data_IF_031473736892
#
_entry.id   IF_031473736892
#
_cell.length_a   1.000
_cell.length_b   1.000
_cell.length_c   1.000
_cell.angle_alpha   90.00
_cell.angle_beta   90.00
_cell.angle_gamma   90.00
#
_symmetry.space_group_name_H-M   'P 1'
#
loop_
_entity.id
_entity.type
_entity.pdbx_description
1 polymer ?
#
# COMPACT_ATOMS: atom_id res chain seq x y z
N UNK A 1 -100.13 -65.84 -57.40
CA UNK A 1 -98.71 -64.62 -57.05
C UNK A 1 -99.17 -63.52 -56.69
N UNK A 2 -98.67 -62.98 -55.61
CA UNK A 2 -99.15 -61.41 -55.03
C UNK A 2 -99.66 -61.12 -53.55
N UNK A 3 -99.32 -60.22 -53.01
CA UNK A 3 -99.33 -60.51 -51.20
C UNK A 3 -99.68 -59.26 -50.85
N UNK A 4 -100.14 -59.49 -49.61
CA UNK A 4 -100.90 -58.75 -48.71
C UNK A 4 -100.09 -57.71 -48.33
N UNK A 5 -101.05 -56.50 -48.46
CA UNK A 5 -100.25 -55.26 -47.16
C UNK A 5 -101.35 -54.83 -46.38
N UNK A 6 -101.15 -54.63 -44.59
CA UNK A 6 -101.63 -54.33 -43.43
C UNK A 6 -101.41 -52.80 -43.38
N UNK A 7 -102.21 -52.02 -43.12
CA UNK A 7 -102.12 -50.55 -42.56
C UNK A 7 -102.81 -50.12 -40.95
N UNK A 8 -101.24 -49.49 -40.15
CA UNK A 8 -100.91 -49.15 -39.11
C UNK A 8 -100.65 -47.83 -39.22
N UNK A 9 -101.25 -46.73 -38.95
CA UNK A 9 -100.45 -45.42 -38.05
C UNK A 9 -101.24 -44.94 -36.95
N UNK A 10 -100.66 -45.25 -35.54
CA UNK A 10 -100.57 -44.23 -34.38
C UNK A 10 -99.59 -43.73 -34.30
N UNK A 11 -99.63 -42.94 -33.55
CA UNK A 11 -98.92 -41.92 -32.24
C UNK A 11 -97.55 -41.43 -32.77
N UNK A 12 -97.46 -40.10 -32.73
CA UNK A 12 -96.20 -39.26 -32.31
C UNK A 12 -96.46 -38.68 -31.93
N UNK A 13 -96.88 -37.39 -30.91
CA UNK A 13 -96.84 -36.39 -30.49
C UNK A 13 -96.50 -35.93 -29.02
N UNK A 14 -95.36 -36.96 -28.18
CA UNK A 14 -95.40 -36.64 -26.68
C UNK A 14 -93.93 -36.85 -26.43
N UNK A 15 -93.16 -37.09 -27.22
CA UNK A 15 -91.36 -37.31 -26.94
C UNK A 15 -90.96 -35.74 -27.34
N UNK A 16 -91.10 -34.62 -28.02
CA UNK A 16 -90.58 -33.50 -28.05
C UNK A 16 -90.40 -32.65 -26.54
N UNK A 17 -91.36 -32.77 -25.97
CA UNK A 17 -91.26 -31.36 -24.86
C UNK A 17 -90.19 -31.85 -23.70
N UNK A 18 -90.22 -33.33 -23.72
CA UNK A 18 -88.71 -33.66 -22.52
C UNK A 18 -87.62 -33.69 -22.58
N UNK A 19 -86.97 -33.62 -24.12
CA UNK A 19 -85.19 -33.00 -24.44
C UNK A 19 -85.18 -32.04 -23.95
N UNK A 20 -85.86 -30.65 -24.03
CA UNK A 20 -85.46 -29.07 -24.37
C UNK A 20 -85.10 -28.86 -22.50
N UNK A 21 -85.84 -29.38 -21.62
CA UNK A 21 -85.40 -29.19 -19.87
C UNK A 21 -84.18 -29.88 -19.58
N UNK A 22 -84.10 -30.90 -20.01
CA UNK A 22 -82.40 -31.41 -19.73
C UNK A 22 -81.65 -30.92 -19.97
N UNK A 23 -81.37 -30.20 -21.81
CA UNK A 23 -80.57 -29.50 -22.38
C UNK A 23 -80.06 -28.28 -21.51
N UNK A 24 -80.99 -27.45 -20.91
CA UNK A 24 -80.61 -26.10 -20.65
C UNK A 24 -79.84 -26.74 -18.90
N UNK A 25 -80.67 -27.16 -18.03
CA UNK A 25 -79.79 -27.60 -17.09
C UNK A 25 -78.69 -28.20 -16.97
N UNK A 26 -78.02 -28.87 -18.51
CA UNK A 26 -76.37 -29.48 -18.07
C UNK A 26 -75.65 -28.26 -18.85
N UNK A 27 -76.46 -27.33 -19.39
CA UNK A 27 -75.85 -26.05 -20.12
C UNK A 27 -75.51 -25.18 -18.74
N UNK A 28 -76.29 -24.77 -17.66
CA UNK A 28 -76.10 -23.64 -16.62
C UNK A 28 -75.31 -24.50 -16.02
N UNK A 29 -75.43 -25.74 -15.41
CA UNK A 29 -74.14 -26.40 -14.75
C UNK A 29 -72.34 -26.24 -15.40
N UNK A 30 -72.50 -26.93 -16.51
CA UNK A 30 -71.44 -26.48 -17.49
C UNK A 30 -70.60 -25.19 -16.68
N UNK A 31 -71.20 -24.26 -17.31
CA UNK A 31 -71.24 -22.69 -17.15
C UNK A 31 -70.43 -22.12 -15.30
N UNK A 32 -71.30 -22.44 -14.84
CA UNK A 32 -70.86 -22.30 -13.41
C UNK A 32 -69.89 -23.27 -13.22
N UNK A 33 -69.35 -24.47 -13.40
CA UNK A 33 -68.11 -25.32 -13.14
C UNK A 33 -66.72 -24.86 -13.63
N UNK A 34 -66.90 -23.88 -15.16
CA UNK A 34 -66.10 -23.01 -16.20
C UNK A 34 -65.94 -21.92 -15.37
N UNK A 35 -67.08 -21.04 -14.74
CA UNK A 35 -66.57 -20.04 -14.08
C UNK A 35 -66.17 -20.15 -12.39
N UNK A 36 -65.99 -21.17 -11.59
CA UNK A 36 -65.40 -21.24 -10.69
C UNK A 36 -64.18 -22.17 -11.04
N UNK A 37 -63.65 -22.82 -12.10
CA UNK A 37 -62.42 -23.18 -12.34
C UNK A 37 -61.69 -22.19 -12.81
N UNK A 38 -62.33 -21.60 -12.96
CA UNK A 38 -61.68 -19.73 -13.62
C UNK A 38 -61.63 -19.13 -12.63
N UNK A 39 -61.67 -19.06 -11.28
CA UNK A 39 -61.95 -18.48 -10.27
C UNK A 39 -60.79 -18.61 -10.13
N UNK A 40 -60.81 -20.27 -9.19
CA UNK A 40 -59.66 -20.96 -8.98
C UNK A 40 -58.19 -21.03 -9.76
N UNK A 41 -58.36 -21.36 -10.74
CA UNK A 41 -56.97 -20.76 -11.80
C UNK A 41 -56.38 -19.06 -11.53
N UNK A 42 -57.16 -18.35 -11.48
CA UNK A 42 -56.62 -16.87 -11.48
C UNK A 42 -56.47 -16.56 -9.95
N UNK A 43 -57.03 -16.65 -8.84
CA UNK A 43 -56.08 -16.62 -7.42
C UNK A 43 -55.25 -17.87 -7.25
N UNK A 44 -54.78 -18.61 -7.72
CA UNK A 44 -53.26 -19.23 -8.25
C UNK A 44 -52.20 -19.28 -8.72
N UNK A 45 -53.02 -18.55 -9.63
CA UNK A 45 -51.78 -18.04 -10.76
C UNK A 45 -51.49 -16.69 -10.46
N UNK A 46 -52.22 -15.51 -9.49
CA UNK A 46 -52.52 -14.20 -8.91
C UNK A 46 -51.13 -15.03 -7.72
N UNK A 47 -51.60 -15.42 -6.90
CA UNK A 47 -50.63 -16.10 -5.86
C UNK A 47 -49.22 -16.36 -6.31
N UNK A 48 -48.95 -17.20 -7.29
CA UNK A 48 -47.79 -17.67 -7.74
C UNK A 48 -47.08 -16.74 -8.34
N UNK A 49 -47.60 -15.60 -9.20
CA UNK A 49 -47.26 -14.62 -9.16
C UNK A 49 -46.42 -13.64 -8.53
N UNK A 50 -47.02 -13.51 -7.33
CA UNK A 50 -47.04 -12.70 -5.78
C UNK A 50 -45.70 -13.22 -5.30
N UNK A 51 -45.82 -15.19 -5.06
CA UNK A 51 -44.76 -15.64 -4.99
C UNK A 51 -43.67 -15.39 -5.77
N UNK A 52 -43.10 -15.49 -6.78
CA UNK A 52 -42.00 -15.06 -7.90
C UNK A 52 -41.67 -13.75 -7.91
N UNK A 53 -42.64 -12.58 -7.94
CA UNK A 53 -42.01 -11.24 -7.27
C UNK A 53 -41.51 -11.39 -6.36
N UNK A 54 -42.33 -11.49 -4.96
CA UNK A 54 -41.23 -11.88 -3.61
C UNK A 54 -40.01 -12.30 -3.23
N UNK A 55 -39.77 -13.72 -4.20
CA UNK A 55 -38.42 -14.30 -3.95
C UNK A 55 -37.77 -13.57 -4.97
N UNK A 56 -37.80 -13.09 -6.15
CA UNK A 56 -36.76 -11.95 -7.10
C UNK A 56 -36.64 -11.02 -6.04
N UNK A 57 -37.80 -9.91 -5.46
CA UNK A 57 -37.29 -8.87 -4.79
C UNK A 57 -36.11 -9.53 -3.46
N UNK A 58 -36.47 -10.34 -3.06
CA UNK A 58 -35.44 -11.13 -2.05
C UNK A 58 -34.38 -11.17 -2.17
N UNK A 59 -33.97 -12.08 -3.83
CA UNK A 59 -32.71 -11.67 -4.07
C UNK A 59 -32.57 -10.97 -4.10
N UNK A 60 -32.60 -10.40 -4.84
CA UNK A 60 -32.34 -8.30 -5.01
C UNK A 60 -32.03 -7.50 -4.09
N UNK A 61 -32.59 -7.91 -3.42
CA UNK A 61 -32.33 -7.15 -1.64
C UNK A 61 -31.08 -8.09 -0.96
N UNK A 62 -30.71 -9.58 -1.26
CA UNK A 62 -29.91 -10.19 -0.99
C UNK A 62 -28.66 -9.77 -1.74
N UNK A 63 -28.51 -9.75 -3.04
CA UNK A 63 -27.52 -8.99 -3.77
C UNK A 63 -26.81 -7.32 -3.25
N UNK A 64 -27.98 -6.88 -2.91
CA UNK A 64 -27.80 -5.15 -2.64
C UNK A 64 -27.25 -5.17 -1.14
N UNK A 65 -27.74 -6.12 -0.44
CA UNK A 65 -27.15 -6.37 1.06
C UNK A 65 -25.60 -6.41 1.00
N UNK A 66 -25.08 -7.76 0.21
CA UNK A 66 -23.82 -8.14 -0.26
C UNK A 66 -23.00 -7.43 -0.61
N UNK A 67 -23.27 -6.28 -1.55
CA UNK A 67 -22.58 -5.17 -2.39
C UNK A 67 -22.14 -4.19 -1.26
N UNK A 68 -23.20 -3.89 -0.60
CA UNK A 68 -23.15 -2.82 0.77
C UNK A 68 -21.68 -3.30 1.24
N UNK A 69 -22.06 -4.64 2.14
CA UNK A 69 -20.90 -5.44 2.82
C UNK A 69 -19.25 -5.28 2.13
N UNK A 70 -19.41 -5.46 0.71
CA UNK A 70 -17.86 -5.37 0.25
C UNK A 70 -17.37 -4.26 0.14
N UNK A 71 -18.60 -3.09 0.19
CA UNK A 71 -17.95 -1.74 -0.47
C UNK A 71 -17.55 -1.14 1.33
N UNK A 72 -18.28 -1.74 2.29
CA UNK A 72 -17.50 -1.54 3.89
C UNK A 72 -16.33 -2.10 4.23
N UNK A 73 -16.31 -2.88 3.80
CA UNK A 73 -14.85 -3.68 3.49
C UNK A 73 -13.82 -3.18 2.95
N UNK A 74 -14.12 -2.54 1.60
CA UNK A 74 -13.17 -1.80 1.09
C UNK A 74 -13.01 -0.53 1.47
N UNK A 75 -13.64 0.05 2.32
CA UNK A 75 -13.56 1.05 3.00
C UNK A 75 -12.52 1.08 4.39
N UNK A 76 -13.03 0.25 4.75
CA UNK A 76 -12.36 -0.21 6.38
C UNK A 76 -11.12 -0.52 6.02
N UNK A 77 -10.77 -1.23 4.57
CA UNK A 77 -9.29 -1.86 4.19
C UNK A 77 -8.46 -0.50 3.72
N UNK A 78 -9.06 0.30 3.29
CA UNK A 78 -8.32 1.38 3.19
C UNK A 78 -7.74 2.70 3.74
N UNK A 79 -9.18 2.44 5.25
CA UNK A 79 -9.26 3.67 5.83
C UNK A 79 -8.24 3.03 6.78
N UNK A 80 -7.99 1.34 7.25
CA UNK A 80 -6.71 0.73 7.88
C UNK A 80 -5.39 0.94 7.27
N UNK A 81 -5.63 0.90 5.83
CA UNK A 81 -4.12 1.31 5.53
C UNK A 81 -3.39 2.45 5.27
N UNK A 82 -4.14 3.16 5.10
CA UNK A 82 -4.49 4.91 5.06
C UNK A 82 -3.49 5.13 6.65
N UNK A 83 -3.92 5.00 7.65
CA UNK A 83 -3.60 4.55 9.32
C UNK A 83 -2.06 4.11 9.54
N UNK A 84 -2.04 2.92 8.50
CA UNK A 84 -0.64 1.68 8.76
C UNK A 84 0.55 2.76 8.28
N UNK A 85 0.16 3.73 7.07
CA UNK A 85 0.83 4.65 6.11
C UNK A 85 1.45 5.85 7.35
N UNK A 86 0.36 6.63 8.08
CA UNK A 86 0.43 7.92 8.59
C UNK A 86 1.71 7.48 9.61
N UNK A 87 1.21 6.23 10.57
CA UNK A 87 2.45 5.68 11.60
C UNK A 87 3.63 5.67 11.10
N UNK A 88 3.78 4.61 9.61
CA UNK A 88 5.31 4.35 8.99
C UNK A 88 5.87 5.50 8.81
N UNK A 89 5.08 6.99 8.20
CA UNK A 89 5.78 7.82 8.18
C UNK A 89 6.21 8.52 9.74
N UNK A 90 5.30 8.56 10.67
CA UNK A 90 6.17 9.39 12.14
C UNK A 90 6.95 8.20 12.48
N UNK A 91 6.91 7.16 11.78
CA UNK A 91 8.05 6.54 12.51
C UNK A 91 9.31 6.51 11.74
N UNK A 92 9.26 6.79 10.40
CA UNK A 92 10.44 7.00 9.56
C UNK A 92 10.82 8.80 9.80
N UNK A 93 10.27 9.80 10.16
CA UNK A 93 10.40 10.79 10.35
C UNK A 93 11.40 11.11 12.18
N UNK A 94 10.68 10.37 12.75
CA UNK A 94 11.37 10.16 14.13
C UNK A 94 12.69 9.51 14.21
N UNK A 95 12.76 8.45 13.58
CA UNK A 95 14.11 7.50 12.88
C UNK A 95 15.03 8.57 12.47
N UNK A 96 15.02 9.11 11.56
CA UNK A 96 15.56 9.97 10.68
C UNK A 96 16.27 10.89 11.19
N UNK A 97 15.02 11.55 12.06
CA UNK A 97 15.48 13.17 13.04
C UNK A 97 16.54 12.48 14.16
N UNK A 98 16.72 11.05 15.06
CA UNK A 98 17.64 10.70 15.70
C UNK A 98 18.41 10.40 15.44
N UNK A 99 19.07 10.32 14.15
CA UNK A 99 19.78 9.48 13.34
C UNK A 99 20.62 11.31 12.73
N UNK A 100 19.72 12.22 12.52
CA UNK A 100 20.46 13.38 12.17
C UNK A 100 20.99 14.21 13.19
N UNK A 101 20.44 13.96 14.71
CA UNK A 101 20.76 14.41 15.82
C UNK A 101 21.83 13.68 16.49
N UNK A 102 22.25 12.59 15.99
CA UNK A 102 23.18 12.06 16.30
C UNK A 102 24.64 12.30 15.62
N UNK A 103 24.73 12.31 14.27
CA UNK A 103 25.27 12.89 12.70
C UNK A 103 25.63 14.63 13.58
N UNK A 104 24.72 15.14 13.68
CA UNK A 104 25.22 16.63 14.22
C UNK A 104 25.89 16.75 15.81
N UNK A 105 26.02 15.88 16.36
CA UNK A 105 26.65 16.04 17.69
C UNK A 105 27.96 14.97 17.48
N UNK A 106 27.70 14.08 16.70
CA UNK A 106 29.39 13.65 16.38
C UNK A 106 30.32 14.50 15.73
N UNK A 107 29.28 15.18 15.04
CA UNK A 107 30.62 16.07 14.13
C UNK A 107 31.16 17.59 14.83
N UNK A 108 29.76 17.79 15.50
CA UNK A 108 30.61 18.72 16.47
C UNK A 108 31.61 18.52 17.88
N UNK A 109 31.46 17.05 18.15
CA UNK A 109 32.43 16.13 19.36
C UNK A 109 33.59 16.60 18.17
N UNK A 110 33.73 15.73 17.04
CA UNK A 110 35.05 16.30 15.98
C UNK A 110 35.39 17.66 16.14
N UNK A 111 34.98 18.61 15.92
CA UNK A 111 35.32 19.67 15.85
C UNK A 111 36.30 20.47 17.31
N UNK A 112 35.65 19.78 18.08
CA UNK A 112 36.30 20.16 19.23
C UNK A 112 37.69 19.31 19.89
N UNK A 113 38.01 18.02 19.13
CA UNK A 113 39.32 17.32 18.62
C UNK A 113 39.88 18.24 17.73
N UNK A 114 39.40 18.92 16.85
CA UNK A 114 40.02 19.73 16.07
C UNK A 114 41.04 20.76 16.68
N UNK A 115 40.01 21.44 17.53
CA UNK A 115 40.24 22.70 18.22
C UNK A 115 41.54 22.30 19.15
N UNK A 116 41.45 21.25 19.67
CA UNK A 116 42.73 20.85 20.75
C UNK A 116 43.62 20.08 20.30
N UNK A 117 43.64 19.49 18.74
CA UNK A 117 44.79 19.11 18.56
C UNK A 117 45.40 20.82 18.25
N UNK A 118 44.76 21.53 17.39
CA UNK A 118 45.18 23.39 16.84
C UNK A 118 45.82 23.54 18.15
N UNK A 119 46.12 23.47 19.35
CA UNK A 119 46.22 24.21 20.72
C UNK A 119 47.53 22.94 21.48
N UNK A 120 47.60 21.97 20.77
CA UNK A 120 48.67 21.41 21.40
C UNK A 120 50.21 21.56 20.53
N UNK A 121 50.60 22.37 21.73
CA UNK A 121 52.25 22.47 21.60
C UNK A 121 53.28 21.29 22.38
N UNK A 122 53.27 20.45 21.33
CA UNK A 122 54.54 19.28 22.01
C UNK A 122 55.64 18.82 21.03
N UNK A 123 56.15 17.79 21.33
CA UNK A 123 57.49 17.01 20.41
C UNK A 123 57.02 15.25 20.49
N UNK A 124 55.23 15.62 20.87
CA UNK A 124 54.85 13.92 20.90
C UNK A 124 53.68 14.00 20.15
N UNK A 125 53.99 12.98 19.21
CA UNK A 125 52.74 12.66 17.60
C UNK A 125 51.45 11.98 18.84
N UNK A 126 50.57 12.18 17.71
CA UNK A 126 49.11 11.64 18.28
C UNK A 126 49.12 10.38 17.61
N UNK A 127 49.35 10.15 16.29
CA UNK A 127 49.05 8.89 15.87
C UNK A 127 50.19 8.06 15.40
N UNK A 128 51.83 7.77 16.44
CA UNK A 128 52.55 7.33 15.81
C UNK A 128 52.69 5.96 14.77
N UNK A 129 51.28 5.12 15.18
CA UNK A 129 51.35 3.82 14.77
C UNK A 129 50.48 4.14 13.49
N UNK A 130 50.13 5.45 13.01
CA UNK A 130 48.77 5.54 11.89
C UNK A 130 47.74 4.72 12.14
N UNK A 131 47.29 4.20 13.48
CA UNK A 131 46.34 3.46 13.47
C UNK A 131 44.88 4.58 13.93
N UNK A 132 44.84 5.48 14.46
CA UNK A 132 43.56 6.32 14.71
C UNK A 132 43.69 6.92 13.29
N UNK A 133 44.30 7.34 12.36
CA UNK A 133 44.01 7.98 10.84
C UNK A 133 43.50 6.92 10.24
N UNK A 134 43.95 5.80 10.27
CA UNK A 134 43.18 4.60 9.31
C UNK A 134 41.71 4.09 10.04
N UNK A 135 41.35 4.56 11.24
CA UNK A 135 40.02 4.25 12.04
C UNK A 135 39.49 5.14 11.56
N UNK A 136 39.97 6.59 11.36
CA UNK A 136 39.19 7.30 10.90
C UNK A 136 39.19 7.33 9.62
N UNK A 137 39.75 7.32 8.48
CA UNK A 137 39.30 7.04 7.12
C UNK A 137 38.32 5.65 7.00
N UNK A 138 38.36 4.96 7.64
CA UNK A 138 37.30 3.41 7.99
C UNK A 138 36.34 3.66 8.44
N UNK A 139 35.83 5.10 9.00
CA UNK A 139 34.35 5.33 9.42
C UNK A 139 34.11 6.23 8.77
N UNK A 140 35.03 7.36 7.71
CA UNK A 140 34.65 8.46 6.78
C UNK A 140 34.03 7.37 5.96
N UNK A 141 34.45 6.32 5.31
CA UNK A 141 33.80 5.73 4.42
C UNK A 141 32.41 5.09 4.97
N UNK A 142 32.25 4.63 6.00
CA UNK A 142 30.92 4.40 6.56
C UNK A 142 29.87 5.22 6.66
N UNK A 143 30.38 6.46 7.22
CA UNK A 143 29.66 7.90 7.01
C UNK A 143 28.64 8.09 5.46
N UNK A 144 29.81 8.21 4.57
CA UNK A 144 29.62 8.04 3.38
C UNK A 144 28.71 7.09 2.73
N UNK A 145 28.76 5.89 3.03
CA UNK A 145 27.72 4.69 2.53
C UNK A 145 26.23 5.01 3.33
N UNK A 146 26.50 5.99 4.80
CA UNK A 146 25.07 6.40 5.15
C UNK A 146 24.42 7.32 4.65
N UNK A 147 25.29 7.98 4.02
CA UNK A 147 25.06 9.45 2.83
C UNK A 147 24.49 8.97 2.18
N UNK A 148 24.51 8.14 1.48
CA UNK A 148 24.03 7.11 -0.01
C UNK A 148 23.02 6.64 -0.28
N UNK A 149 22.70 6.12 1.42
CA UNK A 149 21.65 5.26 1.61
C UNK A 149 20.55 6.47 1.77
N UNK A 150 20.82 7.61 2.62
CA UNK A 150 19.54 8.54 2.84
C UNK A 150 19.24 9.13 1.18
N UNK A 151 20.25 9.20 0.49
CA UNK A 151 19.81 9.95 -1.20
C UNK A 151 19.09 8.50 -1.79
N UNK A 152 19.31 7.52 -1.56
CA UNK A 152 17.96 6.29 -2.05
C UNK A 152 16.97 6.56 -1.26
N UNK A 153 17.05 6.37 -0.68
CA UNK A 153 15.56 6.38 0.77
C UNK A 153 14.75 8.03 0.44
N UNK A 154 15.48 8.92 -0.27
CA UNK A 154 14.82 10.27 -0.15
C UNK A 154 14.49 10.09 -1.60
N UNK A 155 15.07 9.09 -2.63
CA UNK A 155 14.83 8.95 -3.79
C UNK A 155 13.05 8.42 -3.81
N UNK A 156 13.69 7.08 -3.01
CA UNK A 156 12.30 6.18 -2.66
C UNK A 156 11.29 6.98 -3.01
N UNK A 157 10.89 7.86 -1.68
CA UNK A 157 9.92 8.68 -1.06
C UNK A 157 9.55 9.70 -1.99
N UNK A 158 10.20 10.47 -3.11
CA UNK A 158 9.52 11.19 -3.95
C UNK A 158 8.99 9.91 -4.89
N UNK A 159 9.29 8.97 -5.14
CA UNK A 159 8.98 8.00 -6.30
C UNK A 159 7.39 7.19 -5.82
N UNK A 160 7.19 7.45 -4.59
CA UNK A 160 5.91 6.85 -3.71
C UNK A 160 4.83 7.56 -4.38
N UNK A 161 4.19 7.25 -4.96
CA UNK A 161 2.87 7.95 -5.06
C UNK A 161 1.70 7.93 -3.68
N UNK A 162 2.21 7.72 -2.84
CA UNK A 162 1.56 7.57 -1.78
C UNK A 162 1.55 7.84 -0.66
N UNK A 163 2.98 9.33 -1.10
CA UNK A 163 3.60 10.47 -0.13
C UNK A 163 3.26 11.39 -0.74
N UNK A 164 2.38 12.27 -0.22
CA UNK A 164 2.78 13.62 -0.46
C UNK A 164 4.11 15.04 0.45
N UNK A 165 4.34 15.31 -0.74
CA UNK A 165 5.25 17.08 -0.25
C UNK A 165 4.74 17.24 0.88
N UNK A 166 3.45 17.82 1.82
CA UNK A 166 3.23 17.58 2.69
C UNK A 166 3.68 16.52 3.82
N UNK A 167 4.11 15.63 3.94
CA UNK A 167 4.34 14.51 4.89
C UNK A 167 5.80 14.79 4.95
N UNK A 168 6.76 15.48 4.52
CA UNK A 168 7.57 15.83 5.40
C UNK A 168 8.66 15.28 5.12
N UNK A 169 8.78 13.77 4.67
CA UNK A 169 10.07 12.78 4.45
C UNK A 169 10.82 13.49 3.86
N UNK A 170 10.58 14.05 2.29
CA UNK A 170 11.98 14.58 1.74
C UNK A 170 12.70 15.71 2.42
N UNK A 171 11.84 16.56 3.45
CA UNK A 171 12.88 17.62 3.92
C UNK A 171 13.63 17.13 4.90
N UNK A 172 12.80 16.18 5.94
CA UNK A 172 14.29 15.26 7.06
C UNK A 172 15.26 14.59 6.81
N UNK A 173 14.71 13.59 5.30
CA UNK A 173 16.42 12.97 4.29
C UNK A 173 17.21 14.12 4.26
N UNK A 174 16.84 15.28 3.91
CA UNK A 174 17.87 16.43 3.44
C UNK A 174 18.77 16.92 4.50
N UNK A 175 17.74 17.12 5.48
CA UNK A 175 18.58 17.34 6.62
C UNK A 175 19.63 16.63 7.20
N UNK A 176 19.32 15.03 6.88
CA UNK A 176 20.63 13.60 7.37
C UNK A 176 21.17 13.97 6.57
N UNK A 177 20.73 14.02 4.99
CA UNK A 177 22.16 14.14 3.92
C UNK A 177 22.73 15.33 4.48
N UNK A 178 22.92 16.20 4.69
CA UNK A 178 23.50 17.64 5.46
C UNK A 178 24.39 17.18 6.47
N UNK A 179 23.85 16.74 7.47
CA UNK A 179 24.47 16.45 8.72
C UNK A 179 25.51 15.09 8.28
N UNK A 180 25.03 14.13 7.86
CA UNK A 180 26.06 13.37 7.32
C UNK A 180 27.43 13.74 6.28
N UNK A 181 26.99 14.31 5.37
CA UNK A 181 28.25 15.00 4.64
C UNK A 181 29.15 16.28 5.42
N UNK A 182 28.67 16.60 6.59
CA UNK A 182 29.35 17.80 7.54
C UNK A 182 29.83 16.98 8.49
N UNK A 183 29.33 16.03 8.90
CA UNK A 183 30.18 14.67 9.86
C UNK A 183 31.32 14.38 8.65
N UNK A 184 31.13 13.95 7.84
CA UNK A 184 32.35 13.42 7.37
C UNK A 184 33.37 13.89 6.59
N UNK A 185 32.90 15.75 6.38
CA UNK A 185 34.09 16.64 6.22
C UNK A 185 35.04 16.87 7.45
N UNK A 186 33.92 16.77 8.38
CA UNK A 186 35.01 16.90 10.03
C UNK A 186 35.65 16.36 10.35
N UNK A 187 35.27 14.95 10.08
CA UNK A 187 36.27 13.60 10.10
C UNK A 187 37.48 13.92 9.41
N UNK A 188 36.95 13.93 8.50
CA UNK A 188 38.26 14.00 7.05
C UNK A 188 39.54 15.45 7.48
N UNK A 189 38.55 16.93 8.51
CA UNK A 189 39.72 17.48 8.59
C UNK A 189 40.19 17.23 10.08
N UNK A 190 39.65 16.35 10.93
CA UNK A 190 40.28 15.80 12.25
C UNK A 190 41.34 15.20 11.94
N UNK A 191 40.95 14.14 10.82
CA UNK A 191 42.61 12.86 10.27
C UNK A 191 43.73 14.08 9.91
N UNK A 192 43.16 14.67 8.55
CA UNK A 192 44.08 16.23 8.64
C UNK A 192 44.97 17.02 9.70
N UNK A 193 44.37 17.11 10.76
CA UNK A 193 45.26 17.53 11.53
C UNK A 193 45.85 17.29 12.57
N UNK A 194 45.67 15.77 12.44
CA UNK A 194 46.55 14.89 12.94
C UNK A 194 47.76 14.15 12.36
N UNK A 195 47.74 14.45 11.48
CA UNK A 195 48.22 13.92 10.16
C UNK A 195 49.57 15.00 9.82
N UNK A 196 48.91 16.14 9.70
CA UNK A 196 50.03 17.22 10.00
C UNK A 196 50.59 17.56 11.16
N UNK A 197 50.13 17.16 12.42
CA UNK A 197 50.34 17.49 14.05
C UNK A 197 51.61 16.56 14.03
N UNK A 198 51.71 15.42 13.58
CA UNK A 198 52.44 14.25 13.34
C UNK A 198 53.59 14.19 12.31
N UNK A 199 53.42 14.61 11.26
CA UNK A 199 54.55 15.46 10.24
C UNK A 199 55.25 16.59 11.10
N UNK A 200 54.76 17.66 11.39
CA UNK A 200 55.67 18.89 12.18
C UNK A 200 56.65 18.15 13.09
N UNK A 201 56.32 17.22 13.87
CA UNK A 201 57.39 16.70 14.89
C UNK A 201 57.87 15.32 14.39
N UNK A 202 57.66 14.63 13.53
CA UNK A 202 58.44 14.02 12.60
C UNK A 202 59.87 14.53 12.09
N UNK A 203 61.10 14.19 12.47
CA UNK A 203 62.53 14.88 12.04
C UNK A 203 62.55 15.13 10.38
N UNK A 204 61.62 15.79 9.79
CA UNK A 204 62.54 16.07 8.21
C UNK A 204 64.38 15.30 8.25
N UNK A 205 64.16 13.96 7.08
CA UNK A 205 65.63 14.21 6.52
C UNK A 205 66.52 14.74 6.85
N UNK A 206 67.48 14.38 7.06
CA UNK A 206 69.41 14.97 6.90
C UNK A 206 69.16 16.28 6.22
N UNK A 207 69.56 17.32 7.03
CA UNK A 207 69.80 18.68 6.72
C UNK A 207 70.33 18.89 5.45
N UNK A 208 70.72 18.89 3.83
CA UNK A 208 71.94 18.58 2.97
C UNK A 208 72.27 20.37 2.99
N UNK A 209 74.01 20.29 3.08
CA UNK A 209 73.90 21.98 2.78
C UNK A 209 74.64 21.57 1.39
N UNK A 210 75.01 20.97 0.67
CA UNK A 210 75.18 20.95 -0.77
C UNK A 210 74.29 19.98 -1.74
N UNK A 211 74.10 20.65 -2.68
CA UNK A 211 72.93 20.32 -3.49
C UNK A 211 73.90 18.36 -4.48
N UNK A 212 74.93 18.76 -4.31
CA UNK A 212 75.52 17.14 -4.95
C UNK A 212 75.33 16.27 -4.11
N UNK A 213 75.49 16.43 -2.53
CA UNK A 213 75.06 15.75 -1.62
C UNK A 213 73.57 14.79 -1.18
N UNK A 214 73.02 15.92 -1.47
CA UNK A 214 71.11 16.05 -1.79
C UNK A 214 70.97 14.94 -3.18
N UNK A 215 71.55 15.00 -4.22
CA UNK A 215 71.09 14.83 -5.61
C UNK A 215 71.79 13.35 -5.78
N UNK A 216 73.43 13.39 -4.87
CA UNK A 216 73.48 11.53 -4.14
C UNK A 216 73.41 10.78 -3.75
N UNK A 217 72.56 11.25 -2.67
CA UNK A 217 71.55 10.32 -1.41
C UNK A 217 70.13 10.29 -2.02
N UNK A 218 69.39 11.23 -2.70
CA UNK A 218 68.42 10.30 -4.21
C UNK A 218 68.44 9.36 -5.14
N UNK A 219 69.83 9.82 -5.79
CA UNK A 219 70.30 8.73 -7.08
C UNK A 219 70.83 7.31 -6.13
N UNK A 220 70.89 7.13 -4.69
CA UNK A 220 71.66 5.67 -4.26
C UNK A 220 70.10 4.86 -3.77
#
# INVERSE_FOLDING_TARGET
MSITRFNTTYCVSSYQKHYDFRKRNYECRIVERTLQCAGYLNTTLMNSINYALWVANMKQNNSTFSNIEKFIHEIEDESSRSLQLLRAIEYTITGVNRLTAQLNADAKYADVFIEKIKLLDGDTAIDPEDSVATSLQKTQSSILNVYNELIARRQSGRDDVRLSEGDGIEHVYTEAISAAADLHNNLNELRWHILEHDADISSSGKAYTDVNELLKNLAS
#
